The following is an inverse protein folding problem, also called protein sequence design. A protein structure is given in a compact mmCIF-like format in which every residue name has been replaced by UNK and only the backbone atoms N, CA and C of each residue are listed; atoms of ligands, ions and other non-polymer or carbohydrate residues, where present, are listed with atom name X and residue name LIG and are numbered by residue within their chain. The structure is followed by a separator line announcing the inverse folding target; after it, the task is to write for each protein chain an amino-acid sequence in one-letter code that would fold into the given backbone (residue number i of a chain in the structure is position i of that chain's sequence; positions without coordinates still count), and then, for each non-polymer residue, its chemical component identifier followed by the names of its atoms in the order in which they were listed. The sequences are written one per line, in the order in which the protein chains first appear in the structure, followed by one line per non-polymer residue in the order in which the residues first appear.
data_IF_639054788809
#
_entry.id   IF_639054788809
#
_cell.length_a   1.000
_cell.length_b   1.000
_cell.length_c   1.000
_cell.angle_alpha   90.00
_cell.angle_beta   90.00
_cell.angle_gamma   90.00
#
_symmetry.space_group_name_H-M   'P 1'
#
loop_
_entity.id
_entity.type
_entity.pdbx_description
1 polymer ?
#
# COMPACT_ATOMS: atom_id res chain seq x y z
N UNK A 1 14.46 4.16 -23.24
CA UNK A 1 15.44 3.31 -22.83
C UNK A 1 16.93 3.82 -22.79
N UNK A 2 17.86 3.03 -21.19
CA UNK A 2 18.83 3.57 -20.36
C UNK A 2 19.78 2.71 -19.70
N UNK A 3 20.83 3.05 -19.72
CA UNK A 3 21.43 2.06 -18.91
C UNK A 3 21.41 2.29 -17.83
N UNK A 4 21.27 0.57 -17.05
CA UNK A 4 20.93 0.68 -15.43
C UNK A 4 21.98 0.91 -14.68
N UNK A 5 22.03 1.61 -13.73
CA UNK A 5 22.87 1.24 -12.35
C UNK A 5 21.98 0.77 -10.89
N UNK A 6 22.37 -0.03 -10.15
CA UNK A 6 22.21 -1.26 -9.99
C UNK A 6 22.54 -0.69 -8.16
N UNK A 7 21.56 -0.22 -7.64
CA UNK A 7 21.74 -0.47 -5.89
C UNK A 7 21.41 -1.29 -4.94
N UNK A 8 21.63 -2.02 -4.11
CA UNK A 8 21.86 -3.19 -2.94
C UNK A 8 20.48 -2.87 -2.55
N UNK A 9 20.47 -1.27 -1.81
CA UNK A 9 19.50 -0.91 -0.79
C UNK A 9 19.42 1.04 -0.64
N UNK A 10 18.48 1.79 -0.53
CA UNK A 10 17.51 2.64 -1.01
C UNK A 10 18.82 3.57 -0.22
N UNK A 11 19.37 3.11 0.99
CA UNK A 11 20.76 4.05 1.18
C UNK A 11 22.05 4.55 0.35
N UNK A 12 22.05 3.19 -0.12
CA UNK A 12 23.06 3.26 -1.29
C UNK A 12 22.48 4.07 -2.43
N UNK A 13 21.46 4.07 -2.89
CA UNK A 13 21.10 5.48 -4.06
C UNK A 13 21.04 6.63 -3.49
N UNK A 14 20.65 6.65 -1.86
CA UNK A 14 20.81 8.19 -1.25
C UNK A 14 22.24 8.35 -1.14
N UNK A 15 23.33 7.86 -0.90
CA UNK A 15 24.13 8.41 -0.68
C UNK A 15 25.17 8.21 -2.07
N UNK A 16 24.55 7.94 -3.55
CA UNK A 16 25.42 7.63 -4.45
C UNK A 16 25.11 9.18 -5.33
N UNK A 17 26.54 9.77 -5.99
CA UNK A 17 26.77 10.82 -6.49
C UNK A 17 25.64 11.27 -7.33
N UNK A 18 25.05 11.89 -7.93
CA UNK A 18 24.34 12.13 -8.91
C UNK A 18 25.44 11.86 -10.08
N UNK A 19 26.13 12.26 -10.32
CA UNK A 19 26.95 11.88 -11.76
C UNK A 19 26.73 10.25 -11.91
N UNK A 20 26.60 9.33 -10.92
CA UNK A 20 26.58 8.24 -11.03
C UNK A 20 24.97 7.55 -11.58
N UNK A 21 23.60 8.65 -11.43
CA UNK A 21 22.37 8.20 -11.37
C UNK A 21 22.54 8.91 -12.65
N UNK A 22 22.52 10.17 -13.28
CA UNK A 22 22.12 10.93 -14.12
C UNK A 22 21.80 10.15 -15.48
N UNK A 23 20.58 10.57 -16.05
CA UNK A 23 20.91 10.04 -17.16
C UNK A 23 20.50 8.30 -17.07
N UNK A 24 20.50 8.17 -16.29
CA UNK A 24 20.15 6.30 -15.96
C UNK A 24 19.04 5.89 -15.86
N UNK A 25 18.95 4.58 -15.30
CA UNK A 25 17.33 4.18 -14.84
C UNK A 25 18.55 3.44 -13.80
N UNK A 26 18.01 4.26 -12.30
CA UNK A 26 17.93 3.42 -11.20
C UNK A 26 17.45 2.42 -10.50
N UNK A 27 18.09 1.03 -10.37
CA UNK A 27 17.41 0.47 -9.70
C UNK A 27 17.69 -0.30 -8.02
N UNK A 28 16.56 -0.25 -7.68
CA UNK A 28 17.01 -0.91 -5.48
C UNK A 28 17.10 -2.07 -5.72
N UNK A 29 17.73 -2.81 -5.80
CA UNK A 29 17.25 -4.46 -5.52
C UNK A 29 17.16 -4.76 -4.29
N UNK A 30 17.09 -4.23 -3.19
CA UNK A 30 16.57 -3.96 -1.85
C UNK A 30 16.12 -5.64 -1.83
N UNK A 31 16.03 -6.61 -1.13
CA UNK A 31 15.04 -8.14 -1.08
C UNK A 31 14.96 -8.04 0.05
N UNK A 32 13.46 -7.83 0.60
CA UNK A 32 12.53 -7.69 1.66
C UNK A 32 12.77 -9.53 2.45
N UNK A 33 12.96 -9.15 3.82
CA UNK A 33 13.45 -10.41 4.18
C UNK A 33 11.70 -10.82 4.83
N UNK A 34 11.68 -12.37 4.81
CA UNK A 34 10.43 -13.35 5.15
C UNK A 34 10.09 -13.17 6.41
N UNK A 35 9.52 -12.28 7.60
CA UNK A 35 9.07 -12.72 8.71
C UNK A 35 7.65 -12.71 9.20
N UNK A 36 7.84 -13.23 10.35
CA UNK A 36 6.15 -14.13 10.72
C UNK A 36 5.13 -13.08 11.05
N UNK A 37 5.55 -11.58 11.45
CA UNK A 37 4.83 -10.35 11.71
C UNK A 37 4.78 -9.33 10.72
N UNK A 38 5.29 -9.74 9.69
CA UNK A 38 5.56 -8.43 8.82
C UNK A 38 6.60 -7.32 9.08
N UNK A 39 6.80 -7.34 10.03
CA UNK A 39 7.68 -6.12 10.43
C UNK A 39 8.65 -5.22 9.81
N UNK A 40 9.56 -6.42 8.72
CA UNK A 40 10.24 -5.60 7.85
C UNK A 40 9.44 -4.71 6.95
N UNK A 41 8.06 -5.00 6.29
CA UNK A 41 7.67 -4.16 5.68
C UNK A 41 7.85 -2.66 5.46
N UNK A 42 7.56 -1.86 6.78
CA UNK A 42 7.35 -0.56 6.32
C UNK A 42 8.76 -0.15 6.16
N UNK A 43 9.45 -0.43 6.17
CA UNK A 43 11.40 -0.51 6.15
C UNK A 43 11.68 -0.37 4.66
N UNK A 44 11.29 -1.88 4.28
CA UNK A 44 11.37 -1.97 2.59
C UNK A 44 10.69 -1.23 1.41
N UNK A 45 9.10 -0.62 1.92
CA UNK A 45 8.56 -0.11 0.98
C UNK A 45 8.50 1.70 0.96
N UNK A 46 9.64 1.98 1.75
CA UNK A 46 10.34 3.31 1.36
C UNK A 46 10.98 3.49 0.00
N UNK A 47 11.60 2.34 -0.27
CA UNK A 47 12.45 2.20 -1.81
C UNK A 47 10.82 2.46 -3.00
N UNK A 48 9.77 2.09 -2.43
CA UNK A 48 8.61 1.67 -3.36
C UNK A 48 8.49 3.62 -3.43
N UNK A 49 8.07 4.11 -2.08
CA UNK A 49 7.20 5.59 -1.53
C UNK A 49 8.10 6.68 -2.08
N UNK A 50 9.68 6.91 -1.65
CA UNK A 50 10.15 7.78 -1.90
C UNK A 50 11.42 7.81 -2.95
N UNK A 51 11.57 6.46 -3.22
CA UNK A 51 12.53 5.64 -4.30
C UNK A 51 12.61 6.89 -5.47
N UNK A 52 11.50 6.57 -6.31
CA UNK A 52 11.33 7.35 -7.30
C UNK A 52 11.74 9.10 -7.27
N UNK A 53 11.72 9.74 -6.04
CA UNK A 53 11.72 11.32 -6.06
C UNK A 53 13.47 11.48 -5.69
N UNK A 54 13.75 10.48 -4.93
CA UNK A 54 15.53 10.65 -4.41
C UNK A 54 16.03 10.18 -6.27
N UNK A 55 15.94 9.37 -6.97
CA UNK A 55 16.49 8.99 -8.14
C UNK A 55 16.00 9.94 -9.30
N UNK A 56 15.12 10.95 -9.08
CA UNK A 56 14.83 11.74 -10.04
C UNK A 56 15.64 13.35 -9.29
N UNK A 57 15.15 13.30 -8.35
CA UNK A 57 16.32 14.46 -7.87
C UNK A 57 17.73 14.48 -8.40
N UNK A 58 18.47 13.20 -8.59
CA UNK A 58 20.17 12.64 -8.68
C UNK A 58 20.11 12.74 -10.59
N UNK A 59 18.49 13.41 -11.06
CA UNK A 59 18.35 12.98 -12.55
C UNK A 59 18.28 11.70 -13.27
N UNK A 60 18.01 10.78 -12.25
CA UNK A 60 17.89 9.27 -13.34
C UNK A 60 16.39 9.62 -14.24
N UNK A 61 16.49 9.09 -15.70
CA UNK A 61 15.92 9.07 -16.74
C UNK A 61 14.45 7.89 -16.19
N UNK A 62 14.15 7.37 -14.98
CA UNK A 62 13.54 6.02 -14.72
C UNK A 62 14.34 5.41 -13.58
N UNK A 63 13.15 4.63 -12.53
CA UNK A 63 13.61 4.01 -11.46
C UNK A 63 12.76 2.77 -11.61
N UNK A 64 13.62 1.79 -10.67
CA UNK A 64 12.72 0.53 -11.05
C UNK A 64 13.67 0.11 -9.43
N UNK A 65 12.08 -0.76 -8.90
CA UNK A 65 12.43 -1.83 -7.49
C UNK A 65 12.76 -2.80 -7.94
N UNK A 66 12.53 -3.90 -6.86
CA UNK A 66 12.24 -5.21 -6.63
C UNK A 66 11.20 -4.52 -5.95
N UNK A 67 10.29 -5.74 -6.24
CA UNK A 67 8.70 -6.01 -5.30
C UNK A 67 9.04 -5.68 -4.35
N UNK A 68 8.65 -4.86 -2.96
CA UNK A 68 8.16 -5.76 -1.77
C UNK A 68 7.46 -6.73 -1.55
N UNK A 69 7.90 -7.48 -0.90
CA UNK A 69 7.19 -8.77 -0.71
C UNK A 69 8.64 -10.16 -0.42
N UNK A 70 7.57 -11.26 -0.28
CA UNK A 70 8.35 -12.10 -0.15
C UNK A 70 7.95 -13.28 -1.36
N UNK A 71 6.84 -13.36 -1.78
CA UNK A 71 6.78 -14.09 -3.16
C UNK A 71 7.41 -14.91 -4.18
N UNK A 72 7.28 -15.66 -4.81
CA UNK A 72 8.11 -15.97 -6.28
C UNK A 72 7.26 -15.93 -7.13
N UNK A 73 5.81 -15.64 -7.36
CA UNK A 73 5.14 -15.07 -8.74
C UNK A 73 5.84 -14.13 -9.28
N UNK A 74 5.46 -14.20 -10.75
CA UNK A 74 5.65 -12.73 -11.24
C UNK A 74 4.84 -11.46 -11.69
N UNK A 75 3.53 -11.34 -10.61
CA UNK A 75 3.69 -10.17 -10.28
C UNK A 75 3.90 -9.24 -9.35
N UNK A 76 4.34 -8.22 -9.89
CA UNK A 76 4.94 -6.68 -9.37
C UNK A 76 3.80 -6.09 -8.05
N UNK A 77 4.38 -6.37 -6.67
CA UNK A 77 3.34 -5.62 -6.19
C UNK A 77 3.43 -4.04 -6.02
N UNK A 78 2.43 -3.61 -6.62
CA UNK A 78 1.98 -2.30 -6.59
C UNK A 78 1.90 -1.53 -5.20
N UNK A 79 1.47 -0.52 -5.63
CA UNK A 79 1.36 0.64 -4.58
C UNK A 79 1.81 2.22 -4.63
N UNK A 80 1.72 3.05 -3.77
CA UNK A 80 1.76 4.68 -4.21
C UNK A 80 2.90 4.83 -3.90
N UNK A 81 3.24 5.88 -4.35
CA UNK A 81 4.85 6.82 -4.81
C UNK A 81 4.06 7.82 -4.38
N UNK A 82 5.59 8.94 -3.79
CA UNK A 82 5.47 9.98 -3.42
C UNK A 82 6.23 10.70 -3.81
N UNK A 83 6.14 12.14 -4.84
CA UNK A 83 6.97 12.78 -5.55
C UNK A 83 7.43 14.44 -4.60
N UNK A 84 8.31 14.56 -4.45
CA UNK A 84 8.49 15.93 -3.76
C UNK A 84 8.03 16.67 -4.20
N UNK A 85 7.96 18.08 -4.07
CA UNK A 85 7.25 19.33 -4.45
C UNK A 85 8.45 20.12 -5.40
N UNK A 86 8.46 20.01 -6.56
CA UNK A 86 9.62 20.44 -7.68
C UNK A 86 10.56 19.65 -8.33
N UNK A 87 10.33 17.94 -7.44
CA UNK A 87 10.53 16.99 -8.67
C UNK A 87 10.01 16.63 -9.53
N UNK A 88 10.83 16.52 -10.79
CA UNK A 88 10.41 16.27 -11.86
C UNK A 88 9.90 14.41 -11.95
N UNK A 89 8.55 14.12 -12.12
CA UNK A 89 8.05 13.07 -12.14
C UNK A 89 8.79 12.20 -13.19
N UNK A 90 9.68 10.92 -13.01
CA UNK A 90 10.04 9.82 -14.04
C UNK A 90 9.50 8.77 -14.11
N UNK A 91 9.37 7.83 -14.95
CA UNK A 91 8.87 6.32 -15.19
C UNK A 91 9.37 5.21 -14.02
N UNK A 92 8.52 5.17 -13.70
CA UNK A 92 8.83 4.43 -12.01
C UNK A 92 8.16 2.72 -12.29
N UNK A 93 8.68 2.08 -11.61
CA UNK A 93 8.03 0.99 -11.56
C UNK A 93 8.22 -0.45 -10.89
N UNK A 94 7.86 -1.51 -10.40
CA UNK A 94 8.18 -2.77 -9.63
C UNK A 94 8.61 -3.91 -10.52
N UNK A 95 9.55 -5.02 -10.49
CA UNK A 95 9.65 -5.88 -11.21
C UNK A 95 9.52 -6.81 -9.78
N UNK A 96 8.64 -8.10 -10.56
CA UNK A 96 8.97 -9.29 -9.36
C UNK A 96 9.61 -9.78 -9.17
N UNK A 97 10.02 -10.28 -7.94
CA UNK A 97 10.95 -11.21 -7.52
C UNK A 97 11.81 -12.27 -8.47
N UNK A 98 11.01 -13.26 -9.34
CA UNK A 98 12.26 -13.37 -10.04
C UNK A 98 12.84 -12.44 -11.13
N UNK A 99 11.80 -11.82 -11.78
CA UNK A 99 12.34 -10.57 -12.78
C UNK A 99 13.59 -9.70 -12.09
N UNK A 100 13.48 -9.60 -11.03
CA UNK A 100 14.96 -8.41 -10.47
C UNK A 100 15.87 -9.35 -9.85
N UNK A 101 15.76 -10.92 -9.46
CA UNK A 101 16.80 -11.98 -9.51
C UNK A 101 17.36 -12.13 -10.70
N UNK A 102 16.78 -11.88 -11.83
CA UNK A 102 16.84 -12.33 -13.50
C UNK A 102 18.16 -11.02 -13.78
N UNK A 103 17.36 -9.81 -13.35
CA UNK A 103 18.28 -8.40 -13.30
C UNK A 103 19.90 -8.27 -12.98
N UNK A 104 19.36 -8.78 -11.97
CA UNK A 104 20.68 -8.79 -10.79
C UNK A 104 21.98 -9.65 -10.86
N UNK A 105 21.33 -10.91 -11.85
CA UNK A 105 22.15 -12.04 -12.03
C UNK A 105 23.04 -11.67 -13.75
N UNK A 106 22.03 -10.71 -13.99
CA UNK A 106 22.72 -10.02 -15.29
C UNK A 106 23.67 -8.79 -15.38
N UNK A 107 23.32 -8.24 -14.35
CA UNK A 107 24.23 -6.80 -14.06
C UNK A 107 25.71 -7.31 -12.95
N UNK A 108 25.57 -8.42 -12.17
CA UNK A 108 26.82 -8.88 -12.05
C UNK A 108 27.80 -9.47 -12.96
N UNK A 109 27.02 -10.06 -14.18
CA UNK A 109 27.93 -10.66 -15.03
C UNK A 109 28.43 -9.43 -16.38
N UNK A 110 27.80 -8.36 -16.30
CA UNK A 110 28.20 -7.23 -17.35
C UNK A 110 27.73 -6.25 -16.69
N UNK A 111 28.75 -5.09 -17.12
CA UNK A 111 28.55 -3.55 -16.86
C UNK A 111 27.92 -2.99 -17.56
N UNK A 112 27.20 -3.39 -18.83
CA UNK A 112 26.39 -2.46 -19.77
C UNK A 112 24.78 -2.91 -19.68
N UNK A 113 24.58 -2.87 -18.52
CA UNK A 113 22.30 -3.81 -18.86
C UNK A 113 21.86 -2.65 -18.81
N UNK A 114 21.24 -2.56 -20.69
CA UNK A 114 20.36 -1.87 -21.03
C UNK A 114 19.10 -1.75 -20.66
N UNK A 115 18.13 -1.02 -20.40
CA UNK A 115 16.62 -1.44 -20.22
C UNK A 115 15.62 -0.32 -21.13
N UNK A 116 14.75 -1.06 -21.71
CA UNK A 116 13.67 0.09 -22.06
C UNK A 116 12.49 0.07 -21.04
N UNK A 117 12.13 1.28 -20.43
CA UNK A 117 10.79 1.19 -19.73
C UNK A 117 9.58 2.19 -20.59
N UNK A 118 8.49 1.53 -20.74
CA UNK A 118 7.27 2.48 -21.37
C UNK A 118 6.67 2.58 -20.32
N UNK A 119 5.72 3.23 -20.04
CA UNK A 119 4.54 3.95 -19.32
C UNK A 119 3.76 4.48 -19.70
N UNK A 120 2.29 3.89 -19.71
CA UNK A 120 1.70 4.91 -20.58
C UNK A 120 0.29 5.06 -18.61
N UNK A 121 -0.11 6.27 -18.79
CA UNK A 121 -1.03 6.61 -17.52
C UNK A 121 -1.24 7.80 -17.62
N UNK A 122 -2.68 7.56 -17.37
CA UNK A 122 -3.47 9.22 -16.90
C UNK A 122 -3.91 9.42 -15.87
N UNK A 123 -4.10 11.07 -15.87
CA UNK A 123 -4.72 11.52 -14.26
C UNK A 123 -6.52 11.32 -14.99
N UNK A 124 -6.95 10.58 -13.96
CA UNK A 124 -8.53 10.98 -14.62
C UNK A 124 -9.43 12.18 -13.13
N UNK A 125 -10.17 12.37 -13.47
CA UNK A 125 -11.29 13.33 -12.58
C UNK A 125 -11.37 12.96 -11.21
N UNK A 126 -11.75 12.92 -10.17
CA UNK A 126 -12.23 12.34 -9.24
C UNK A 126 -13.26 12.48 -9.18
N UNK A 127 -13.47 10.62 -8.59
CA UNK A 127 -14.38 9.99 -8.85
C UNK A 127 -15.25 9.72 -7.25
N UNK A 128 -16.29 9.58 -7.07
CA UNK A 128 -16.89 9.31 -5.77
C UNK A 128 -16.93 7.91 -5.31
N UNK A 129 -16.58 7.94 -4.07
CA UNK A 129 -16.62 6.29 -3.51
C UNK A 129 -17.49 6.33 -1.90
N UNK A 130 -17.58 5.79 -1.42
CA UNK A 130 -18.68 5.64 0.46
C UNK A 130 -18.12 4.52 1.00
N UNK A 131 -18.10 4.38 2.07
CA UNK A 131 -18.55 4.01 3.21
C UNK A 131 -20.07 2.75 3.47
N UNK A 132 -19.89 1.49 3.60
CA UNK A 132 -20.56 0.44 4.03
C UNK A 132 -20.64 0.52 5.62
N UNK A 133 -22.15 1.05 5.64
CA UNK A 133 -22.46 1.33 7.65
C UNK A 133 -23.11 0.46 7.85
N UNK A 134 -23.18 -0.78 8.93
CA UNK A 134 -24.32 -1.21 9.86
C UNK A 134 -23.86 -1.10 11.29
N UNK A 135 -25.17 -1.52 11.88
CA UNK A 135 -24.74 -1.34 13.58
C UNK A 135 -26.08 -2.51 14.04
N UNK A 136 -25.68 -2.78 15.15
CA UNK A 136 -26.40 -3.56 16.23
C UNK A 136 -26.41 -2.73 17.61
N UNK A 137 -27.72 -1.86 17.28
CA UNK A 137 -28.17 -0.79 18.17
C UNK A 137 -27.60 -1.29 20.11
N UNK A 138 -27.14 -0.52 20.52
CA UNK A 138 -27.02 -1.10 22.27
C UNK A 138 -28.09 -0.58 23.12
N UNK A 139 -28.37 -1.90 23.90
CA UNK A 139 -29.44 -1.86 24.70
C UNK A 139 -29.67 -1.09 25.79
N UNK A 140 -28.38 -0.26 26.37
CA UNK A 140 -28.40 0.36 27.57
C UNK A 140 -27.64 1.63 27.37
N UNK A 141 -26.81 1.99 26.20
CA UNK A 141 -25.86 2.86 25.89
C UNK A 141 -25.89 3.03 24.33
N UNK A 142 -26.88 3.39 23.87
CA UNK A 142 -26.88 3.57 22.41
C UNK A 142 -25.95 4.36 21.90
N UNK A 143 -25.53 5.20 22.27
CA UNK A 143 -24.73 6.29 21.90
C UNK A 143 -23.07 6.04 22.40
N UNK A 144 -22.67 5.37 23.08
CA UNK A 144 -21.31 4.61 23.07
C UNK A 144 -21.15 3.86 21.46
N UNK A 145 -20.03 4.28 20.80
CA UNK A 145 -20.02 3.48 19.72
C UNK A 145 -19.19 2.46 19.69
N UNK A 146 -19.34 1.34 19.92
CA UNK A 146 -17.76 0.26 19.28
C UNK A 146 -17.70 0.28 17.33
N UNK A 147 -16.80 0.65 16.92
CA UNK A 147 -16.41 -0.02 15.32
C UNK A 147 -15.44 -1.40 15.23
N UNK A 148 -16.26 -2.10 14.91
CA UNK A 148 -15.14 -2.71 13.98
C UNK A 148 -15.24 -2.58 12.58
N UNK A 149 -13.93 -2.44 11.59
CA UNK A 149 -14.44 -2.43 10.65
C UNK A 149 -13.48 -2.97 9.27
N UNK A 150 -13.25 -3.41 8.07
CA UNK A 150 -12.25 -3.55 6.96
C UNK A 150 -12.37 -2.53 5.50
N UNK A 151 -11.69 -2.69 4.99
CA UNK A 151 -11.78 -1.78 3.46
C UNK A 151 -12.17 -1.98 2.67
N UNK A 152 -12.96 -1.78 1.20
CA UNK A 152 -13.11 -2.07 0.32
C UNK A 152 -12.30 -2.35 -1.04
N UNK A 153 -11.49 -1.62 -1.12
CA UNK A 153 -10.61 -1.46 -2.31
C UNK A 153 -9.50 -1.98 -1.84
N UNK A 154 -8.80 -2.68 -2.96
CA UNK A 154 -7.58 -3.07 -3.66
C UNK A 154 -6.83 -2.55 -4.27
N UNK A 155 -4.97 -3.02 -4.29
CA UNK A 155 -4.57 -2.66 -5.99
C UNK A 155 -4.59 -3.77 -6.54
N UNK A 156 -4.81 -2.94 -8.23
CA UNK A 156 -4.82 -3.55 -8.93
C UNK A 156 -3.79 -4.89 -8.95
N UNK A 157 -4.02 -5.62 -9.90
CA UNK A 157 -3.66 -7.00 -10.43
C UNK A 157 -4.13 -7.98 -9.01
N UNK A 158 -4.06 -7.92 -8.07
CA UNK A 158 -4.66 -8.81 -7.54
C UNK A 158 -6.29 -8.58 -6.96
N UNK A 159 -6.59 -9.82 -6.22
CA UNK A 159 -8.17 -9.95 -6.41
C UNK A 159 -8.94 -9.02 -5.06
N UNK A 160 -8.11 -8.43 -4.01
CA UNK A 160 -8.25 -8.01 -3.08
C UNK A 160 -8.51 -9.31 -2.06
N UNK A 161 -8.45 -10.94 -2.24
CA UNK A 161 -8.82 -11.78 -1.67
C UNK A 161 -8.74 -11.71 0.23
N UNK A 162 -7.08 -10.94 0.30
CA UNK A 162 -6.63 -11.22 1.43
C UNK A 162 -6.66 -10.06 2.59
N UNK A 163 -6.40 -8.65 1.09
CA UNK A 163 -6.52 -7.34 1.31
C UNK A 163 -7.24 -6.86 0.63
N UNK A 164 -8.54 -6.25 1.11
CA UNK A 164 -8.95 -6.61 2.42
C UNK A 164 -10.27 -7.58 2.77
N UNK A 165 -10.54 -8.43 1.41
CA UNK A 165 -11.65 -8.70 1.50
C UNK A 165 -12.04 -9.98 2.32
N UNK A 166 -11.03 -10.59 3.18
CA UNK A 166 -10.83 -11.65 4.13
C UNK A 166 -11.40 -10.29 5.59
N UNK A 167 -11.25 -9.32 5.60
CA UNK A 167 -11.03 -8.50 6.45
C UNK A 167 -12.75 -8.04 6.64
N UNK A 168 -13.30 -7.88 5.67
CA UNK A 168 -14.64 -7.65 5.09
C UNK A 168 -15.42 -8.89 5.47
N UNK A 169 -14.90 -10.14 5.21
CA UNK A 169 -15.59 -11.36 5.24
C UNK A 169 -15.50 -11.76 7.45
N UNK A 170 -14.45 -11.28 7.69
CA UNK A 170 -14.69 -11.79 9.15
C UNK A 170 -15.37 -10.54 10.13
N UNK A 171 -15.41 -9.32 9.90
CA UNK A 171 -15.97 -8.38 9.99
C UNK A 171 -17.43 -8.40 10.24
N UNK A 172 -17.86 -8.48 8.93
CA UNK A 172 -19.20 -8.84 8.66
C UNK A 172 -19.87 -10.19 9.77
N UNK A 173 -19.06 -11.05 9.17
CA UNK A 173 -19.58 -12.36 9.99
C UNK A 173 -20.09 -12.07 11.53
N UNK A 174 -18.51 -11.46 12.04
CA UNK A 174 -18.75 -11.19 13.99
C UNK A 174 -20.07 -10.20 13.79
N UNK A 175 -20.30 -9.90 13.20
CA UNK A 175 -21.90 -8.74 13.63
C UNK A 175 -22.95 -9.53 13.12
N UNK A 176 -22.92 -10.31 12.46
CA UNK A 176 -23.82 -11.36 11.94
C UNK A 176 -24.36 -12.65 13.19
N UNK A 177 -22.67 -12.79 13.62
CA UNK A 177 -23.16 -13.78 14.92
C UNK A 177 -23.40 -13.38 16.05
N UNK A 178 -23.02 -11.96 16.40
CA UNK A 178 -23.57 -11.95 17.20
C UNK A 178 -25.05 -11.49 17.33
N UNK A 179 -25.59 -10.84 16.08
CA UNK A 179 -27.12 -11.46 16.11
C UNK A 179 -27.55 -12.14 16.31
N UNK A 180 -27.15 -13.12 15.24
CA UNK A 180 -28.04 -14.99 15.44
C UNK A 180 -28.01 -15.42 16.77
N UNK A 181 -26.98 -14.96 17.31
CA UNK A 181 -26.90 -15.55 19.35
C UNK A 181 -27.87 -15.01 19.76
N UNK A 182 -28.52 -14.27 19.28
CA UNK A 182 -29.39 -13.26 20.17
C UNK A 182 -29.25 -12.33 21.34
N UNK A 183 -27.47 -11.25 21.21
CA UNK A 183 -27.08 -10.99 21.80
C UNK A 183 -27.28 -9.59 21.91
N UNK A 184 -27.80 -9.01 22.73
CA UNK A 184 -27.95 -7.75 23.23
C UNK A 184 -27.09 -6.83 23.60
N UNK A 185 -26.50 -6.22 22.92
CA UNK A 185 -24.94 -5.43 23.42
C UNK A 185 -25.16 -4.42 24.04
N UNK A 186 -24.47 -3.78 24.82
CA UNK A 186 -24.46 -3.19 26.12
C UNK A 186 -24.39 -1.47 25.21
N UNK A 187 -23.66 -1.23 24.42
CA UNK A 187 -23.50 -0.34 23.26
C UNK A 187 -23.80 -0.46 21.92
N UNK A 188 -23.82 0.62 21.13
CA UNK A 188 -24.02 -0.16 19.41
C UNK A 188 -22.68 -0.54 19.20
N UNK A 189 -22.68 -1.49 18.20
CA UNK A 189 -21.76 -1.87 17.57
C UNK A 189 -22.02 -1.44 16.08
N UNK A 190 -21.06 -0.89 15.55
CA UNK A 190 -20.78 -0.09 13.87
C UNK A 190 -19.78 -1.05 13.60
N UNK A 191 -20.33 -1.71 12.50
CA UNK A 191 -19.49 -2.13 11.36
C UNK A 191 -19.49 -1.21 10.32
N UNK A 192 -18.39 -0.66 9.68
CA UNK A 192 -18.22 0.32 8.38
C UNK A 192 -17.09 -0.57 8.09
N UNK A 193 -17.26 -0.78 6.40
CA UNK A 193 -16.56 -0.85 5.52
C UNK A 193 -16.43 0.37 4.60
N UNK A 194 -14.91 0.99 4.87
CA UNK A 194 -14.30 1.82 4.39
C UNK A 194 -14.33 2.07 2.67
N UNK A 195 -13.99 2.54 2.49
CA UNK A 195 -13.76 2.91 0.74
C UNK A 195 -12.34 3.55 0.90
N UNK A 196 -11.71 3.31 -0.63
CA UNK A 196 -10.31 4.12 -1.03
C UNK A 196 -9.72 4.35 0.61
N UNK A 197 -9.47 3.00 0.87
CA UNK A 197 -8.29 3.43 1.99
C UNK A 197 -7.03 3.36 1.21
N UNK A 198 -6.48 1.99 0.35
CA UNK A 198 -5.40 1.98 -0.16
C UNK A 198 -4.77 3.28 -0.70
N UNK A 199 -5.55 4.34 -0.98
CA UNK A 199 -5.62 5.50 -1.83
C UNK A 199 -5.16 6.70 -0.67
N UNK A 200 -5.58 6.81 0.54
CA UNK A 200 -5.02 7.18 2.14
C UNK A 200 -5.71 7.61 2.91
N UNK A 201 -6.91 6.50 3.11
CA UNK A 201 -7.00 6.45 4.28
C UNK A 201 -9.12 7.53 4.23
N UNK A 202 -9.06 7.50 2.80
CA UNK A 202 -10.53 8.73 2.40
C UNK A 202 -11.38 8.29 2.86
N UNK A 203 -11.88 7.21 3.03
CA UNK A 203 -13.23 6.70 3.66
C UNK A 203 -13.36 6.66 5.18
N UNK A 204 -12.12 6.91 6.13
CA UNK A 204 -11.97 6.71 7.76
C UNK A 204 -11.92 8.21 7.63
N UNK A 205 -11.22 9.08 6.75
CA UNK A 205 -11.30 10.29 6.83
C UNK A 205 -12.58 11.26 6.83
N UNK A 206 -13.11 10.55 5.71
CA UNK A 206 -14.41 11.17 5.33
C UNK A 206 -15.53 10.79 6.54
N UNK A 207 -15.07 9.18 7.01
CA UNK A 207 -16.55 9.21 8.40
C UNK A 207 -15.66 10.40 9.54
N UNK A 208 -14.71 10.02 9.87
CA UNK A 208 -13.93 11.33 10.90
C UNK A 208 -14.98 12.10 11.11
N UNK A 209 -14.53 13.31 9.71
CA UNK A 209 -15.23 14.74 9.33
C UNK A 209 -16.90 14.46 9.77
N UNK A 210 -17.30 13.66 9.25
CA UNK A 210 -18.96 13.28 9.45
C UNK A 210 -19.58 13.35 10.38
N UNK A 211 -18.75 12.57 11.26
CA UNK A 211 -19.17 11.98 13.35
C UNK A 211 -18.14 13.12 13.99
N UNK A 212 -17.44 14.16 13.54
CA UNK A 212 -16.35 15.00 14.38
C UNK A 212 -17.11 15.80 15.79
N UNK A 213 -18.65 15.57 15.86
CA UNK A 213 -18.86 16.23 16.85
C UNK A 213 -19.31 14.63 17.62
N UNK A 214 -19.22 13.82 17.65
CA UNK A 214 -19.81 12.34 18.27
C UNK A 214 -18.14 11.44 18.45
N UNK A 215 -17.50 11.67 18.11
CA UNK A 215 -16.13 11.37 18.14
C UNK A 215 -16.11 10.58 19.62
N UNK A 216 -16.33 11.51 20.45
CA UNK A 216 -16.33 11.53 21.51
C UNK A 216 -17.04 9.86 22.45
N UNK A 217 -17.96 9.61 21.80
CA UNK A 217 -18.80 8.94 22.06
C UNK A 217 -18.20 7.35 21.62
N UNK A 218 -16.92 7.67 20.39
CA UNK A 218 -16.62 6.64 19.90
C UNK A 218 -15.87 5.44 20.94
N UNK A 219 -15.92 4.58 21.65
CA UNK A 219 -15.45 4.15 22.84
C UNK A 219 -13.98 2.95 22.40
N UNK A 220 -13.80 2.25 21.13
CA UNK A 220 -12.77 1.62 21.00
C UNK A 220 -13.39 1.19 19.12
N UNK A 221 -12.22 1.51 18.65
CA UNK A 221 -12.06 1.14 16.73
C UNK A 221 -11.10 0.33 16.80
N UNK A 222 -11.40 -0.96 15.88
CA UNK A 222 -10.74 -2.13 15.52
C UNK A 222 -10.99 -2.33 13.61
N UNK A 223 -9.98 -2.25 12.84
CA UNK A 223 -9.80 -2.66 11.72
C UNK A 223 -9.25 -4.08 11.21
N UNK A 224 -9.79 -5.25 11.11
CA UNK A 224 -9.25 -6.21 10.24
C UNK A 224 -8.75 -5.78 8.82
N UNK A 225 -7.83 -6.08 8.72
CA UNK A 225 -6.80 -5.87 8.17
C UNK A 225 -5.65 -7.35 7.55
N UNK A 226 -5.51 -7.39 6.60
CA UNK A 226 -4.90 -8.71 5.98
C UNK A 226 -5.10 -10.10 6.44
N UNK A 227 -6.37 -10.12 7.25
CA UNK A 227 -7.34 -11.14 7.41
C UNK A 227 -6.87 -12.18 8.28
N UNK A 228 -6.05 -11.75 9.42
CA UNK A 228 -5.73 -12.53 10.55
C UNK A 228 -4.45 -13.29 10.64
#
# INVERSE_FOLDING_TARGET
LGNVVVFETLEDLKRAPAASVTGRIAYVGHAMQRTQDGSSYGYFSEARTAGPSIAASKGAMGYLIRSVGTDSHRFPHTGSLRYLEGIPRIPAMALSNPDADQIERIAADKSDVRMRMWVDSSEHPAAQSGNVIAEITGREAPEEIVVIGAHLDSWDLGTGAIDDGAGVGITMAALELIKDAGLAPRRTIRLVLWGAEEVGLLGAQAYRKQHEAALAQHVIGSESDFGG
#
